data_IF_917354619922
#
_entry.id   IF_917354619922
#
_cell.length_a   1.000
_cell.length_b   1.000
_cell.length_c   1.000
_cell.angle_alpha   90.00
_cell.angle_beta   90.00
_cell.angle_gamma   90.00
#
_symmetry.space_group_name_H-M   'P 1'
#
loop_
_entity.id
_entity.type
_entity.pdbx_description
1 polymer ?
#
# COMPACT_ATOMS: atom_id res chain seq x y z
N UNK A 1 -25.68 -6.24 18.28
CA UNK A 1 -25.39 -6.47 16.69
C UNK A 1 -23.92 -6.42 16.73
N UNK A 2 -23.28 -7.12 15.63
CA UNK A 2 -21.70 -6.76 16.05
C UNK A 2 -21.03 -5.88 14.44
N UNK A 3 -20.59 -4.83 15.27
CA UNK A 3 -19.41 -3.62 14.16
C UNK A 3 -18.96 -4.42 13.52
N UNK A 4 -18.49 -5.75 14.11
CA UNK A 4 -17.20 -6.66 13.51
C UNK A 4 -17.55 -7.15 11.83
N UNK A 5 -18.79 -6.61 11.40
CA UNK A 5 -18.71 -6.85 10.43
C UNK A 5 -18.79 -6.09 8.92
N UNK A 6 -18.68 -4.80 9.24
CA UNK A 6 -18.24 -3.59 8.61
C UNK A 6 -16.96 -3.30 7.73
N UNK A 7 -16.39 -3.61 7.09
CA UNK A 7 -15.19 -3.78 5.83
C UNK A 7 -15.55 -2.53 5.74
N UNK A 8 -14.53 -1.38 5.74
CA UNK A 8 -14.37 0.15 5.18
C UNK A 8 -12.91 -0.05 4.48
N UNK A 9 -13.34 1.11 3.69
CA UNK A 9 -12.99 1.49 2.54
C UNK A 9 -12.09 2.53 3.26
N UNK A 10 -10.86 2.56 3.51
CA UNK A 10 -9.23 3.56 3.43
C UNK A 10 -8.85 3.96 2.36
N UNK A 11 -8.12 5.41 1.78
CA UNK A 11 -7.89 6.40 0.85
C UNK A 11 -7.17 7.42 1.72
N UNK A 12 -5.78 7.28 1.18
CA UNK A 12 -4.46 8.31 1.39
C UNK A 12 -4.23 8.66 0.12
N UNK A 13 -4.29 9.75 0.48
CA UNK A 13 -3.70 10.70 -0.92
C UNK A 13 -2.75 11.54 -0.51
N UNK A 14 -1.98 12.43 -1.33
CA UNK A 14 -0.80 13.16 -1.05
C UNK A 14 0.73 12.27 -0.60
N UNK A 15 1.02 11.26 -0.73
CA UNK A 15 1.57 10.19 -0.13
C UNK A 15 3.08 10.78 -0.34
N UNK A 16 3.06 11.72 -1.37
CA UNK A 16 4.57 12.16 -2.09
C UNK A 16 5.17 13.44 -1.23
N UNK A 17 4.33 13.86 0.00
CA UNK A 17 4.49 14.70 0.84
C UNK A 17 4.91 14.06 2.27
N UNK A 18 4.98 12.79 2.38
CA UNK A 18 4.68 12.22 3.57
C UNK A 18 6.39 11.92 3.82
N UNK A 19 6.63 12.08 5.06
CA UNK A 19 7.63 11.03 5.67
C UNK A 19 7.85 10.11 6.06
N UNK A 20 8.93 8.74 5.90
CA UNK A 20 8.51 7.35 6.44
C UNK A 20 8.34 7.24 8.05
N UNK A 21 8.87 8.35 8.93
CA UNK A 21 8.33 8.32 10.13
C UNK A 21 7.40 8.97 10.84
N UNK A 22 6.27 10.00 9.51
CA UNK A 22 4.92 10.31 9.77
C UNK A 22 4.49 8.50 9.31
N UNK A 23 4.55 8.05 8.57
CA UNK A 23 4.18 7.10 7.49
C UNK A 23 4.14 5.97 8.59
N UNK A 24 5.21 5.16 9.61
CA UNK A 24 5.33 4.44 10.83
C UNK A 24 4.36 4.59 11.84
N UNK A 25 3.65 6.38 12.24
CA UNK A 25 3.01 6.49 12.71
C UNK A 25 1.48 5.53 12.89
N UNK A 26 0.92 5.70 11.07
CA UNK A 26 -0.09 5.57 10.67
C UNK A 26 0.10 3.85 10.92
N UNK A 27 -0.20 3.79 12.17
CA UNK A 27 -0.61 1.75 12.36
C UNK A 27 -1.58 1.13 11.66
N UNK A 28 -1.58 0.93 10.12
CA UNK A 28 -2.57 0.41 9.62
C UNK A 28 -2.87 -1.14 10.11
N UNK A 29 -1.92 -1.63 10.31
CA UNK A 29 -1.61 -3.22 10.86
C UNK A 29 -2.83 -3.14 12.30
N UNK A 30 -2.84 -2.45 12.50
CA UNK A 30 -3.88 -1.94 13.97
C UNK A 30 -5.95 -2.42 13.27
N UNK A 31 -6.04 -1.40 12.11
CA UNK A 31 -7.12 -1.09 11.55
C UNK A 31 -7.68 -2.37 10.71
N UNK A 32 -8.04 -3.71 11.18
CA UNK A 32 -8.25 -4.67 10.65
C UNK A 32 -9.62 -4.52 10.40
N UNK A 33 -10.52 -3.68 10.70
CA UNK A 33 -11.71 -3.52 9.48
C UNK A 33 -11.14 -2.72 8.12
N UNK A 34 -10.12 -2.32 7.84
CA UNK A 34 -9.86 -1.74 6.62
C UNK A 34 -10.02 -3.55 5.39
N UNK A 35 -11.01 -3.26 4.53
CA UNK A 35 -11.04 -4.23 3.65
C UNK A 35 -10.19 -3.99 2.06
N UNK A 36 -10.84 -2.54 2.10
CA UNK A 36 -9.66 -2.13 0.77
C UNK A 36 -9.01 -0.51 1.29
N UNK A 37 -7.87 -0.67 0.73
CA UNK A 37 -6.72 0.50 0.89
C UNK A 37 -6.36 0.92 -0.45
N UNK A 38 -6.55 2.36 -0.22
CA UNK A 38 -5.94 3.06 -1.61
C UNK A 38 -5.06 3.91 -0.91
N UNK A 39 -3.69 4.01 -1.63
CA UNK A 39 -2.51 4.90 -1.92
C UNK A 39 -2.24 6.12 -2.95
N UNK A 40 -2.20 6.83 -2.73
CA UNK A 40 -2.15 7.84 -3.97
C UNK A 40 -0.44 8.57 -3.48
N UNK A 41 0.26 8.84 -4.73
CA UNK A 41 1.62 9.42 -4.99
C UNK A 41 1.40 10.71 -6.22
N UNK A 42 0.11 10.70 -6.46
CA UNK A 42 -0.32 12.15 -7.51
C UNK A 42 0.50 13.27 -7.19
N UNK A 43 0.89 13.40 -8.18
CA UNK A 43 1.61 15.10 -8.17
C UNK A 43 3.25 14.99 -8.08
N UNK A 44 3.84 13.69 -7.34
CA UNK A 44 5.57 13.85 -6.91
C UNK A 44 6.38 13.87 -8.64
N UNK A 45 7.41 14.52 -8.21
CA UNK A 45 8.65 14.12 -9.26
C UNK A 45 9.15 12.84 -9.12
N UNK A 46 8.36 11.94 -10.83
CA UNK A 46 8.68 11.10 -11.08
C UNK A 46 10.76 10.96 -11.33
N UNK A 47 11.21 11.57 -11.48
CA UNK A 47 13.03 11.64 -12.12
C UNK A 47 13.50 12.26 -11.09
N UNK A 48 12.95 12.17 -9.14
CA UNK A 48 13.71 12.25 -8.70
C UNK A 48 13.99 10.93 -8.00
N UNK A 49 15.63 10.50 -7.35
CA UNK A 49 15.51 9.29 -7.15
C UNK A 49 15.67 9.48 -5.32
N UNK A 50 16.08 10.73 -5.09
CA UNK A 50 15.47 10.77 -3.54
C UNK A 50 13.85 10.85 -3.23
N UNK A 51 13.17 10.77 -4.14
CA UNK A 51 11.73 10.90 -4.16
C UNK A 51 10.94 9.28 -4.28
N UNK A 52 11.84 8.72 -5.26
CA UNK A 52 11.41 7.31 -5.47
C UNK A 52 12.00 6.34 -4.07
N UNK A 53 13.13 6.92 -3.43
CA UNK A 53 13.25 6.25 -2.07
C UNK A 53 12.41 6.18 -1.14
N UNK A 54 12.38 7.38 -1.16
CA UNK A 54 11.40 7.85 0.04
C UNK A 54 9.65 6.87 -0.30
N UNK A 55 9.50 7.32 -1.24
CA UNK A 55 7.83 6.69 -2.02
C UNK A 55 8.15 4.95 -1.32
N UNK A 56 9.35 4.38 -1.98
CA UNK A 56 9.37 2.99 -1.51
C UNK A 56 9.40 2.89 0.11
N UNK A 57 10.11 3.60 0.88
CA UNK A 57 10.10 3.43 2.53
C UNK A 57 9.09 3.82 2.90
N UNK A 58 7.77 5.06 2.18
CA UNK A 58 6.68 5.07 3.22
C UNK A 58 5.58 3.85 2.58
N UNK A 59 5.64 3.24 1.58
CA UNK A 59 4.85 2.60 1.20
C UNK A 59 4.94 1.15 1.92
N UNK A 60 6.56 0.67 2.51
CA UNK A 60 6.81 -0.73 3.52
C UNK A 60 5.91 -0.26 4.95
N UNK A 61 6.17 1.56 5.06
CA UNK A 61 5.81 1.13 6.99
C UNK A 61 4.19 1.42 6.41
N UNK A 62 3.24 1.80 5.34
CA UNK A 62 1.88 1.47 5.27
C UNK A 62 1.71 -0.02 5.59
N UNK A 63 2.14 -1.20 5.80
CA UNK A 63 1.50 -2.08 5.95
C UNK A 63 0.26 -2.27 6.53
N UNK A 64 -0.61 -2.53 5.87
CA UNK A 64 -1.94 -2.80 6.26
C UNK A 64 -1.95 -4.25 6.92
N UNK A 65 -3.03 -4.55 7.67
CA UNK A 65 -3.39 -5.79 8.54
C UNK A 65 -3.81 -6.40 7.28
N UNK A 66 -3.34 -8.15 7.74
CA UNK A 66 -3.19 -9.16 6.89
C UNK A 66 -4.32 -9.38 6.33
N UNK A 67 -5.41 -8.94 6.83
CA UNK A 67 -7.28 -8.98 6.68
C UNK A 67 -7.43 -8.50 5.22
N UNK A 68 -6.70 -7.83 4.75
CA UNK A 68 -7.12 -6.80 3.82
C UNK A 68 -7.45 -7.47 2.39
N UNK A 69 -8.44 -7.22 1.83
CA UNK A 69 -9.23 -7.64 0.68
C UNK A 69 -8.67 -7.03 -0.80
N UNK A 70 -8.29 -5.58 -0.66
CA UNK A 70 -8.35 -4.70 -2.20
C UNK A 70 -7.15 -3.79 -1.33
N UNK A 71 -6.36 -3.54 -2.66
CA UNK A 71 -5.18 -3.20 -2.61
C UNK A 71 -5.33 -2.01 -3.81
N UNK A 72 -4.83 -0.76 -4.15
CA UNK A 72 -4.67 -0.24 -4.84
C UNK A 72 -3.69 1.21 -5.04
N UNK A 73 -2.60 1.28 -5.78
CA UNK A 73 -1.65 1.99 -5.39
C UNK A 73 -1.69 2.91 -6.99
N UNK A 74 -1.40 4.11 -6.32
CA UNK A 74 -1.68 5.19 -7.65
C UNK A 74 -0.13 6.21 -7.93
N UNK A 75 0.63 6.42 -8.94
CA UNK A 75 0.82 7.13 -9.15
C UNK A 75 2.48 7.15 -8.63
N UNK A 76 2.78 5.58 -7.64
CA UNK A 76 3.78 5.45 -7.10
C UNK A 76 4.92 4.55 -7.84
N UNK A 77 5.99 5.45 -8.27
CA UNK A 77 7.11 5.54 -8.80
C UNK A 77 8.24 4.55 -8.88
N UNK A 78 8.54 3.99 -7.53
CA UNK A 78 9.34 2.69 -7.12
C UNK A 78 9.14 1.66 -8.56
N UNK A 79 10.19 1.21 -9.25
CA UNK A 79 10.54 -0.40 -9.45
C UNK A 79 9.73 -1.56 -9.21
N UNK A 80 10.09 -1.40 -7.20
CA UNK A 80 9.96 -2.72 -6.10
C UNK A 80 8.40 -2.25 -5.64
N UNK A 81 7.60 -3.38 -5.46
CA UNK A 81 6.59 -3.61 -4.35
C UNK A 81 7.38 -3.84 -3.40
N UNK A 82 6.66 -3.64 -2.14
CA UNK A 82 6.83 -3.70 -0.59
C UNK A 82 7.02 -4.79 -0.22
N UNK A 83 7.87 -5.53 0.92
CA UNK A 83 8.13 -7.01 0.95
C UNK A 83 6.95 -7.38 1.78
N UNK A 84 5.69 -6.37 2.44
CA UNK A 84 4.79 -7.56 2.53
C UNK A 84 3.63 -7.41 1.42
N UNK A 85 3.67 -7.03 0.34
CA UNK A 85 2.76 -7.41 -0.76
C UNK A 85 3.24 -8.66 -1.43
N UNK A 86 5.14 -9.13 -1.41
CA UNK A 86 5.05 -10.51 -1.68
C UNK A 86 4.58 -11.61 -0.69
N UNK A 87 5.03 -11.19 0.71
CA UNK A 87 4.44 -11.71 1.43
C UNK A 87 2.82 -12.63 1.76
N UNK A 88 1.48 -11.21 0.89
CA UNK A 88 0.50 -11.29 0.90
C UNK A 88 -0.34 -11.93 -0.42
N UNK A 89 0.73 -11.80 -1.45
CA UNK A 89 0.56 -12.68 -2.56
C UNK A 89 1.50 -14.18 -2.57
N UNK A 90 2.41 -14.61 -2.37
CA UNK A 90 3.57 -15.44 -2.21
C UNK A 90 2.42 -16.83 -2.35
N UNK A 91 3.00 -17.40 -3.48
CA UNK A 91 2.76 -18.78 -3.69
C UNK A 91 2.87 -20.10 -2.76
N UNK A 92 2.94 -19.53 -1.62
CA UNK A 92 2.21 -20.46 -0.38
C UNK A 92 1.46 -20.56 0.09
N UNK A 93 0.48 -19.87 -0.47
CA UNK A 93 -1.16 -19.86 0.04
C UNK A 93 -1.30 -19.34 1.61
N UNK A 94 -0.57 -18.59 1.61
CA UNK A 94 -0.28 -18.26 3.62
C UNK A 94 -1.78 -18.26 3.46
N UNK A 95 -1.68 -18.73 4.99
CA UNK A 95 -3.03 -18.60 5.85
C UNK A 95 -3.45 -17.34 6.40
N UNK A 96 -2.49 -16.32 5.86
CA UNK A 96 -2.82 -14.90 6.51
C UNK A 96 -3.00 -13.98 5.27
N UNK A 97 -3.02 -14.32 4.43
CA UNK A 97 -2.99 -13.58 3.30
C UNK A 97 -4.24 -13.56 2.64
N UNK A 98 -5.30 -12.55 2.92
CA UNK A 98 -6.12 -12.61 2.08
C UNK A 98 -6.76 -11.06 0.81
N UNK A 99 -5.07 -10.46 0.66
CA UNK A 99 -5.23 -9.85 -0.53
C UNK A 99 -5.97 -10.65 -2.04
N UNK A 100 -7.39 -10.45 -2.34
CA UNK A 100 -7.75 -11.01 -3.50
C UNK A 100 -7.48 -10.41 -4.48
N UNK A 101 -7.02 -8.92 -4.24
CA UNK A 101 -7.21 -7.37 -5.97
C UNK A 101 -6.07 -6.84 -5.34
N UNK A 102 -4.84 -6.14 -6.15
CA UNK A 102 -4.02 -5.43 -6.25
C UNK A 102 -4.58 -4.88 -7.26
N UNK A 103 -4.56 -3.44 -7.59
CA UNK A 103 -4.80 -2.32 -8.98
C UNK A 103 -3.08 -1.54 -8.90
N UNK A 104 -2.41 -1.50 -9.78
CA UNK A 104 -1.15 -0.28 -9.59
C UNK A 104 -1.94 0.82 -10.86
N UNK A 105 -2.15 1.75 -10.65
CA UNK A 105 -2.40 2.74 -11.85
C UNK A 105 -1.73 3.96 -11.41
N UNK A 106 -1.20 4.32 -12.91
CA UNK A 106 -0.30 5.19 -13.42
C UNK A 106 1.01 5.37 -12.48
N UNK A 107 1.75 4.24 -12.65
CA UNK A 107 2.93 4.23 -11.99
C UNK A 107 3.85 3.77 -13.32
N UNK A 108 4.79 4.38 -13.92
CA UNK A 108 5.86 4.96 -14.59
C UNK A 108 6.66 3.99 -14.53
N UNK A 109 7.15 3.37 -13.72
CA UNK A 109 8.30 2.41 -13.44
C UNK A 109 7.96 0.94 -13.46
N UNK A 110 6.67 0.31 -13.02
CA UNK A 110 6.36 -0.86 -12.79
C UNK A 110 5.75 -1.22 -14.08
N UNK A 111 5.51 -0.56 -15.16
CA UNK A 111 5.02 -1.27 -16.78
C UNK A 111 5.95 -2.58 -17.19
N UNK A 112 7.04 -2.97 -16.36
CA UNK A 112 7.98 -4.00 -16.48
C UNK A 112 8.40 -5.16 -15.95
N UNK A 113 6.85 -5.46 -14.78
CA UNK A 113 7.10 -6.40 -13.96
C UNK A 113 6.56 -7.41 -14.76
#
# INVERSE_FOLDING_TARGET
QSLSKLKGRLQIDDLQHVEVEEAKKVNLRMKNHIDELILSWLGGDPFSNDSVENEKMVLEALQPHANLGSLRIVGYNAKELPSWVREMTGYRRSPLGNLLRLDIDSCHELDHL
#
